data_IF_284534004627
#
_entry.id   IF_284534004627
#
_cell.length_a   1.000
_cell.length_b   1.000
_cell.length_c   1.000
_cell.angle_alpha   90.00
_cell.angle_beta   90.00
_cell.angle_gamma   90.00
#
_symmetry.space_group_name_H-M   'P 1'
#
loop_
_entity.id
_entity.type
_entity.pdbx_description
1 polymer ?
#
# COMPACT_ATOMS: atom_id res chain seq x y z
N UNK A 1 19.38 -8.38 -44.65
CA UNK A 1 17.92 -7.24 -44.27
C UNK A 1 16.75 -8.08 -43.40
N UNK A 2 16.76 -9.24 -43.56
CA UNK A 2 15.87 -10.24 -42.12
C UNK A 2 16.35 -9.90 -41.00
N UNK A 3 17.91 -10.14 -40.68
CA UNK A 3 18.46 -10.50 -39.38
C UNK A 3 18.10 -8.89 -38.67
N UNK A 4 18.37 -7.51 -39.05
CA UNK A 4 18.09 -6.31 -39.08
C UNK A 4 16.82 -5.89 -38.04
N UNK A 5 16.01 -6.34 -39.01
CA UNK A 5 14.57 -6.18 -38.51
C UNK A 5 14.04 -7.05 -36.76
N UNK A 6 14.71 -8.43 -36.87
CA UNK A 6 14.39 -9.38 -35.64
C UNK A 6 14.80 -8.39 -34.79
N UNK A 7 16.05 -8.02 -34.50
CA UNK A 7 17.41 -7.13 -33.24
C UNK A 7 15.95 -6.18 -33.19
N UNK A 8 15.79 -5.17 -34.00
CA UNK A 8 14.45 -3.79 -34.13
C UNK A 8 13.64 -4.47 -32.72
N UNK A 9 12.89 -5.13 -33.30
CA UNK A 9 11.27 -5.53 -32.32
C UNK A 9 11.99 -6.07 -31.07
N UNK A 10 13.19 -6.75 -31.14
CA UNK A 10 13.27 -7.11 -29.59
C UNK A 10 13.54 -5.83 -28.59
N UNK A 11 14.54 -4.69 -29.51
CA UNK A 11 14.47 -3.47 -28.08
C UNK A 11 13.45 -2.99 -28.00
N UNK A 12 11.94 -3.15 -29.31
CA UNK A 12 10.58 -2.74 -28.54
C UNK A 12 10.19 -2.70 -27.26
N UNK A 13 10.45 -4.07 -27.34
CA UNK A 13 9.97 -5.11 -26.30
C UNK A 13 10.38 -4.76 -25.25
N UNK A 14 11.67 -4.67 -24.81
CA UNK A 14 12.80 -4.18 -23.73
C UNK A 14 12.27 -2.72 -23.18
N UNK A 15 11.23 -1.50 -23.58
CA UNK A 15 11.47 -0.88 -23.52
C UNK A 15 9.92 -0.85 -22.74
N UNK A 16 9.13 -1.72 -22.42
CA UNK A 16 8.44 -2.06 -21.48
C UNK A 16 8.82 -2.74 -20.15
N UNK A 17 9.75 -2.48 -19.76
CA UNK A 17 10.25 -2.46 -18.15
C UNK A 17 9.65 -1.50 -17.09
N UNK A 18 8.55 -1.94 -17.15
CA UNK A 18 8.00 -0.94 -15.80
C UNK A 18 8.67 -0.33 -14.64
N UNK A 19 9.24 1.40 -14.57
CA UNK A 19 9.07 1.64 -13.93
C UNK A 19 8.24 1.56 -12.87
N UNK A 20 8.56 0.68 -11.86
CA UNK A 20 7.57 0.30 -10.83
C UNK A 20 7.35 1.58 -10.27
N UNK A 21 6.35 2.25 -10.49
CA UNK A 21 5.69 3.46 -9.77
C UNK A 21 5.62 2.96 -8.71
N UNK A 22 5.91 3.24 -7.71
CA UNK A 22 5.56 2.73 -6.07
C UNK A 22 4.31 3.19 -6.06
N UNK A 23 3.41 2.17 -5.60
CA UNK A 23 1.79 2.33 -5.81
C UNK A 23 1.24 3.61 -5.21
N UNK A 24 2.24 4.14 -4.03
CA UNK A 24 1.65 4.05 -3.01
C UNK A 24 2.94 5.89 -2.61
N UNK A 25 3.16 7.04 -2.35
CA UNK A 25 4.01 7.42 -1.61
C UNK A 25 3.90 8.19 -0.26
N UNK A 26 4.79 8.34 0.11
CA UNK A 26 5.11 8.65 1.39
C UNK A 26 3.95 9.37 1.97
N UNK A 27 3.59 10.29 1.10
CA UNK A 27 2.65 11.44 1.16
C UNK A 27 1.24 10.63 1.57
N UNK A 28 1.14 10.45 0.22
CA UNK A 28 -0.21 9.43 0.29
C UNK A 28 -0.34 8.23 1.39
N UNK A 29 0.60 7.78 2.06
CA UNK A 29 0.79 7.00 2.97
C UNK A 29 0.14 7.50 4.39
N UNK A 30 1.16 9.00 4.38
CA UNK A 30 0.64 10.06 5.84
C UNK A 30 -0.76 10.02 5.56
N UNK A 31 -1.45 10.96 4.73
CA UNK A 31 -2.17 10.84 4.64
C UNK A 31 -3.71 9.42 5.00
N UNK A 32 -3.84 8.67 4.54
CA UNK A 32 -4.05 7.48 5.03
C UNK A 32 -3.65 7.24 6.65
N UNK A 33 -2.61 6.90 6.95
CA UNK A 33 -2.24 6.72 8.65
C UNK A 33 -2.58 8.21 9.63
N UNK A 34 -2.77 9.41 8.73
CA UNK A 34 -3.51 9.89 10.31
C UNK A 34 -4.87 10.31 9.94
N UNK A 35 -5.38 9.65 8.75
CA UNK A 35 -7.17 9.49 8.65
C UNK A 35 -7.35 8.28 9.58
N UNK A 36 -6.73 7.38 9.49
CA UNK A 36 -6.86 5.90 10.40
C UNK A 36 -7.06 6.10 11.98
N UNK A 37 -5.44 7.01 12.26
CA UNK A 37 -5.48 7.73 13.61
C UNK A 37 -6.76 8.23 14.44
N UNK A 38 -7.19 9.10 13.10
CA UNK A 38 -8.15 10.21 13.74
C UNK A 38 -9.40 9.45 14.22
N UNK A 39 -9.57 8.05 12.84
CA UNK A 39 -10.86 7.19 13.58
C UNK A 39 -10.62 6.09 14.33
N UNK A 40 -9.46 5.54 14.57
CA UNK A 40 -9.15 4.69 15.90
C UNK A 40 -9.62 5.76 17.38
N UNK A 41 -8.76 6.89 17.36
CA UNK A 41 -9.17 7.54 18.41
C UNK A 41 -10.42 8.17 18.81
N UNK A 42 -11.22 7.86 17.86
CA UNK A 42 -12.58 7.96 17.98
C UNK A 42 -13.78 6.66 18.36
N UNK A 43 -12.94 5.67 17.77
CA UNK A 43 -13.55 4.32 18.28
C UNK A 43 -12.64 3.41 19.16
N UNK A 44 -11.64 4.05 19.93
CA UNK A 44 -10.94 3.58 20.75
C UNK A 44 -11.67 4.30 22.51
N UNK A 45 -12.26 5.36 22.62
CA UNK A 45 -11.93 6.13 23.67
C UNK A 45 -11.86 5.03 24.89
N UNK A 46 -12.77 3.80 24.66
CA UNK A 46 -13.04 3.21 25.83
C UNK A 46 -12.38 1.81 25.98
N UNK A 47 -12.20 1.60 25.07
CA UNK A 47 -11.02 0.12 24.85
C UNK A 47 -9.60 0.53 24.26
N UNK A 48 -8.71 -0.65 24.52
CA UNK A 48 -7.89 -1.14 23.41
C UNK A 48 -8.14 -1.79 21.96
N UNK A 49 -8.31 -1.23 20.46
CA UNK A 49 -8.33 -1.64 19.61
C UNK A 49 -7.74 -3.58 19.38
N UNK A 50 -8.32 -4.06 18.95
CA UNK A 50 -7.54 -5.36 18.62
C UNK A 50 -7.05 -5.28 17.15
N UNK A 51 -5.96 -5.83 16.49
CA UNK A 51 -5.52 -5.87 15.40
C UNK A 51 -6.64 -6.21 14.19
N UNK A 52 -7.34 -6.95 14.51
CA UNK A 52 -9.01 -7.16 14.18
C UNK A 52 -9.43 -5.80 13.84
N UNK A 53 -9.81 -5.30 14.85
CA UNK A 53 -10.25 -3.91 14.47
C UNK A 53 -9.72 -2.79 13.68
N UNK A 54 -8.45 -2.99 13.85
CA UNK A 54 -7.70 -1.89 13.12
C UNK A 54 -7.66 -2.22 12.00
N UNK A 55 -7.71 -3.38 11.38
CA UNK A 55 -8.04 -3.66 10.25
C UNK A 55 -9.24 -3.00 9.60
N UNK A 56 -10.15 -3.25 9.85
CA UNK A 56 -11.47 -2.95 9.40
C UNK A 56 -11.95 -1.24 9.40
N UNK A 57 -11.26 -0.95 10.26
CA UNK A 57 -10.97 0.27 10.92
C UNK A 57 -9.96 1.18 8.85
N UNK A 58 -8.81 0.29 9.00
CA UNK A 58 -7.97 0.84 8.24
C UNK A 58 -8.54 0.56 6.46
N UNK A 59 -9.37 -0.61 6.39
CA UNK A 59 -9.69 -0.82 5.15
C UNK A 59 -10.88 0.19 4.65
N UNK A 60 -11.50 0.67 5.84
CA UNK A 60 -13.04 1.83 5.21
C UNK A 60 -12.37 2.94 4.75
N UNK A 61 -10.93 3.53 5.60
CA UNK A 61 -10.22 4.13 4.82
C UNK A 61 -9.66 4.03 3.56
N UNK A 62 -9.01 3.02 3.39
CA UNK A 62 -8.49 2.69 2.21
C UNK A 62 -9.59 2.64 1.05
N UNK A 63 -10.96 1.69 1.58
CA UNK A 63 -11.56 2.03 0.45
C UNK A 63 -12.53 3.45 -0.06
N UNK A 64 -12.75 4.54 1.05
CA UNK A 64 -12.75 6.11 0.86
C UNK A 64 -12.58 6.48 -0.20
N UNK A 65 -10.94 6.26 0.07
CA UNK A 65 -9.74 7.21 -0.97
C UNK A 65 -9.25 6.13 -2.36
N UNK A 66 -10.09 5.20 -2.10
CA UNK A 66 -10.03 3.89 -3.02
C UNK A 66 -8.59 3.86 -3.56
N UNK A 67 -7.67 2.98 -2.30
CA UNK A 67 -6.56 2.77 -2.24
C UNK A 67 -6.82 1.39 -2.26
N UNK A 68 -5.79 0.35 -3.25
CA UNK A 68 -6.11 -0.95 -2.68
C UNK A 68 -5.31 -1.44 -1.66
N UNK A 69 -5.98 -1.87 -0.57
CA UNK A 69 -5.23 -3.07 0.49
C UNK A 69 -3.94 -3.48 -0.12
N UNK A 70 -3.88 -4.45 -0.62
CA UNK A 70 -2.29 -4.73 -1.28
C UNK A 70 -1.45 -3.98 -1.42
N UNK A 71 -1.64 -2.87 -2.18
CA UNK A 71 -0.95 -2.09 -2.28
C UNK A 71 -0.36 -0.79 -0.58
N UNK A 72 -1.54 -0.55 0.32
CA UNK A 72 -1.36 -0.25 1.06
C UNK A 72 -0.38 -1.12 2.43
N UNK A 73 -1.21 -2.66 2.41
CA UNK A 73 -0.09 -3.53 3.73
C UNK A 73 1.38 -3.89 2.99
N UNK A 74 1.16 -4.11 1.47
CA UNK A 74 2.62 -4.13 1.37
C UNK A 74 3.79 -2.94 1.04
N UNK A 75 3.42 -1.46 0.70
CA UNK A 75 3.99 -0.33 1.47
C UNK A 75 4.28 -0.44 2.72
N UNK A 76 3.16 -0.56 3.84
CA UNK A 76 3.59 -0.36 4.83
C UNK A 76 4.42 -1.53 5.94
N UNK A 77 4.38 -2.62 4.91
CA UNK A 77 5.74 -3.53 5.48
C UNK A 77 7.04 -3.61 5.30
N UNK A 78 7.03 -2.83 3.73
CA UNK A 78 8.38 -2.42 3.50
C UNK A 78 9.05 -0.95 4.05
N UNK A 79 8.15 -0.07 4.23
CA UNK A 79 8.50 1.19 4.57
C UNK A 79 8.52 1.38 6.30
N UNK A 80 7.21 1.12 7.06
CA UNK A 80 6.88 1.30 7.86
C UNK A 80 6.65 -0.13 8.68
N UNK A 81 7.27 -1.16 9.16
CA UNK A 81 7.29 -2.31 9.98
C UNK A 81 6.90 -2.25 11.12
N UNK A 82 7.14 -1.40 11.78
CA UNK A 82 6.57 -0.90 12.99
C UNK A 82 4.91 -0.38 13.09
N UNK A 83 4.61 0.07 11.94
CA UNK A 83 2.87 0.45 11.92
C UNK A 83 2.51 -0.88 11.31
N UNK A 84 2.89 -1.81 10.43
CA UNK A 84 2.39 -2.85 10.24
C UNK A 84 2.49 -4.01 11.05
N UNK A 85 3.04 -4.16 12.09
CA UNK A 85 2.67 -4.48 13.09
C UNK A 85 1.41 -4.89 13.82
N UNK A 86 0.87 -3.01 13.78
CA UNK A 86 -0.48 -3.32 14.51
C UNK A 86 -1.75 -3.49 13.74
N UNK A 87 -1.97 -4.20 12.64
CA UNK A 87 -2.58 -5.04 11.55
C UNK A 87 -1.99 -6.39 11.44
N UNK A 88 -0.61 -6.96 12.22
CA UNK A 88 -0.09 -9.01 11.89
C UNK A 88 -0.70 -8.71 12.82
N UNK A 89 -1.55 -10.69 12.86
CA UNK A 89 -1.59 -11.27 13.73
C UNK A 89 -0.83 -12.56 13.67
N UNK A 90 0.13 -12.43 14.35
CA UNK A 90 1.08 -13.12 14.51
C UNK A 90 2.04 -12.37 15.74
N UNK A 91 1.63 -13.08 16.81
CA UNK A 91 2.22 -12.75 18.24
C UNK A 91 3.40 -13.05 18.23
#
# INVERSE_FOLDING_TARGET
>A
MKKIFTLILCIVLVSFTSCVSEKLSEEEFTILWQEYLAREFIESFDEQQSSKQRREIMDTVLQDYKVSQQAFYSYCKTKHPDKYKLFDVNP
#
